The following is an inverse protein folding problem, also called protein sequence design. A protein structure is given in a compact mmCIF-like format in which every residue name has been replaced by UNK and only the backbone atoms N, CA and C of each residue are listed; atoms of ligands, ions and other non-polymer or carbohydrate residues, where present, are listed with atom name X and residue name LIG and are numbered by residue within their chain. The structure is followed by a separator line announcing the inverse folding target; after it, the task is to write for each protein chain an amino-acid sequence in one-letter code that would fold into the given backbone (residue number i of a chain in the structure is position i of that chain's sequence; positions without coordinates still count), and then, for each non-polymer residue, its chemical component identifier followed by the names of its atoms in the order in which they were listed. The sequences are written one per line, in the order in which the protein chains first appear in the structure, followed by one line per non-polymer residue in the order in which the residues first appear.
data_IF_250488501878
#
_entry.id   IF_250488501878
#
_cell.length_a   1.000
_cell.length_b   1.000
_cell.length_c   1.000
_cell.angle_alpha   90.00
_cell.angle_beta   90.00
_cell.angle_gamma   90.00
#
_symmetry.space_group_name_H-M   'P 1'
#
loop_
_entity.id
_entity.type
_entity.pdbx_description
1 polymer ?
#
# COMPACT_ATOMS: atom_id res chain seq x y z
N UNK A 1 6.22 -12.00 -15.17
CA UNK A 1 4.65 -11.35 -15.30
C UNK A 1 3.97 -12.41 -15.90
N UNK A 2 3.37 -13.55 -16.11
CA UNK A 2 2.34 -13.66 -16.78
C UNK A 2 1.46 -13.00 -17.35
N UNK A 3 0.69 -11.60 -16.84
CA UNK A 3 0.01 -10.94 -17.44
C UNK A 3 0.82 -9.84 -18.71
N UNK A 4 1.42 -9.77 -18.55
CA UNK A 4 2.85 -8.61 -19.53
C UNK A 4 3.34 -9.88 -20.70
N UNK A 5 4.07 -11.39 -20.07
CA UNK A 5 4.00 -12.20 -21.75
C UNK A 5 2.59 -12.55 -21.92
N UNK A 6 1.30 -12.36 -21.76
CA UNK A 6 0.14 -13.12 -22.02
C UNK A 6 -0.42 -11.87 -23.21
N UNK A 7 0.26 -10.45 -22.97
CA UNK A 7 -0.19 -9.20 -24.18
C UNK A 7 0.68 -9.26 -25.03
N UNK A 8 1.88 -9.69 -25.15
CA UNK A 8 2.38 -9.87 -25.96
C UNK A 8 2.05 -10.35 -27.57
N UNK A 9 2.61 -9.71 -29.01
CA UNK A 9 2.33 -10.13 -29.89
C UNK A 9 0.24 -10.68 -30.03
N UNK A 10 -0.67 -9.85 -29.35
CA UNK A 10 -2.00 -9.73 -29.59
C UNK A 10 -2.00 -8.61 -30.14
N UNK A 11 -3.03 -8.34 -31.11
CA UNK A 11 -3.17 -7.05 -31.57
C UNK A 11 -4.09 -6.14 -31.35
N UNK A 12 -5.16 -7.16 -29.87
CA UNK A 12 -5.79 -6.10 -29.66
C UNK A 12 -5.62 -5.53 -28.22
N UNK A 13 -4.07 -6.16 -27.98
CA UNK A 13 -3.66 -5.22 -26.68
C UNK A 13 -2.47 -3.67 -27.09
N UNK A 14 -2.69 -3.50 -28.48
CA UNK A 14 -1.90 -2.30 -28.92
C UNK A 14 -2.94 -0.92 -28.58
N UNK A 15 -2.31 -0.32 -27.95
CA UNK A 15 -2.37 1.22 -27.75
C UNK A 15 -3.52 0.80 -26.75
N UNK A 16 -3.73 0.18 -25.62
CA UNK A 16 -5.02 -0.31 -24.97
C UNK A 16 -3.99 -0.34 -23.75
N UNK A 17 -4.94 0.18 -22.46
CA UNK A 17 -4.34 0.00 -21.29
C UNK A 17 -4.93 -1.02 -20.63
N UNK A 18 -4.51 -1.31 -19.48
CA UNK A 18 -4.95 -2.85 -18.62
C UNK A 18 -4.76 -2.47 -17.23
N UNK A 19 -5.45 -2.87 -16.44
CA UNK A 19 -5.21 -2.65 -14.88
C UNK A 19 -4.78 -4.43 -14.70
N UNK A 20 -3.27 -4.25 -14.27
CA UNK A 20 -2.87 -5.50 -13.66
C UNK A 20 -2.88 -5.44 -12.12
N UNK A 21 -4.31 -6.19 -11.27
CA UNK A 21 -3.86 -5.80 -10.20
C UNK A 21 -4.17 -7.34 -9.30
N UNK A 22 -4.28 -7.64 -8.28
CA UNK A 22 -4.90 -8.71 -7.80
C UNK A 22 -6.32 -8.31 -7.45
N UNK A 23 -7.58 -9.30 -7.14
CA UNK A 23 -8.87 -9.08 -6.69
C UNK A 23 -8.47 -9.05 -5.26
N UNK A 24 -7.93 -8.76 -4.46
CA UNK A 24 -7.70 -8.54 -2.85
C UNK A 24 -7.50 -6.75 -2.98
N UNK A 25 -8.64 -5.77 -2.18
CA UNK A 25 -8.34 -5.01 -1.91
C UNK A 25 -8.41 -4.76 -0.65
N UNK A 26 -7.69 -3.92 0.22
CA UNK A 26 -7.45 -4.08 1.80
C UNK A 26 -7.96 -2.31 1.91
N UNK A 27 -8.22 -1.91 3.01
CA UNK A 27 -8.02 -0.98 3.91
C UNK A 27 -6.67 -0.73 4.67
N UNK A 28 -6.51 0.48 4.66
CA UNK A 28 -5.33 0.80 5.17
C UNK A 28 -4.84 0.03 6.95
N UNK A 29 -5.90 0.10 7.40
CA UNK A 29 -5.82 -0.48 8.70
C UNK A 29 -5.53 -2.24 8.82
N UNK A 30 -5.89 -2.68 7.45
CA UNK A 30 -5.70 -4.07 7.39
C UNK A 30 -4.36 -4.34 6.98
N UNK A 31 -3.45 -3.26 5.73
CA UNK A 31 -2.59 -3.53 5.34
C UNK A 31 -1.34 -3.41 6.67
N UNK A 32 -1.63 -2.46 7.50
CA UNK A 32 -0.97 -2.70 9.08
C UNK A 32 -0.88 -3.67 9.70
N UNK A 33 -2.02 -3.93 10.00
CA UNK A 33 -2.42 -5.27 10.53
C UNK A 33 -1.31 -6.74 9.96
N UNK A 34 -1.46 -6.67 8.74
CA UNK A 34 -0.59 -7.63 7.81
C UNK A 34 0.74 -7.59 8.24
N UNK A 35 0.96 -6.26 8.00
CA UNK A 35 2.20 -5.90 8.66
C UNK A 35 2.92 -6.25 9.65
N UNK A 36 1.86 -5.67 10.92
CA UNK A 36 2.39 -6.16 12.45
C UNK A 36 2.16 -7.77 12.60
N UNK A 37 1.42 -8.32 12.28
CA UNK A 37 1.22 -9.97 12.07
C UNK A 37 2.75 -10.51 11.98
N UNK A 38 3.24 -9.66 10.43
CA UNK A 38 4.01 -10.40 10.08
C UNK A 38 5.54 -10.27 10.86
N UNK A 39 5.69 -9.10 12.18
CA UNK A 39 6.27 -8.80 12.29
C UNK A 39 6.33 -9.32 14.21
N UNK A 40 5.40 -10.09 14.15
CA UNK A 40 4.56 -11.27 15.44
C UNK A 40 4.37 -10.05 16.20
N UNK A 41 3.74 -8.95 16.46
CA UNK A 41 3.25 -7.78 16.85
C UNK A 41 1.86 -6.92 16.44
N UNK A 42 1.42 -6.71 17.54
CA UNK A 42 -0.10 -5.91 17.42
C UNK A 42 -0.18 -4.71 16.97
N UNK A 43 0.03 -3.88 16.19
CA UNK A 43 -0.22 -2.76 15.71
C UNK A 43 -1.10 -1.42 16.64
N UNK A 44 -0.65 -0.52 17.00
CA UNK A 44 -1.58 0.72 17.88
C UNK A 44 -2.05 1.41 16.70
N UNK A 45 -3.20 0.92 16.37
CA UNK A 45 -3.72 1.98 15.31
C UNK A 45 -4.12 3.45 15.59
N UNK A 46 -3.73 4.56 14.95
CA UNK A 46 -3.68 6.06 15.36
C UNK A 46 -4.19 6.85 14.28
N UNK A 47 -5.85 6.77 14.47
CA UNK A 47 -6.63 7.20 12.98
C UNK A 47 -6.72 9.39 13.37
N UNK A 48 -5.75 9.91 12.49
CA UNK A 48 -6.13 11.32 12.33
C UNK A 48 -6.66 11.40 11.00
N UNK A 49 -7.47 12.96 11.32
CA UNK A 49 -8.12 13.59 9.81
C UNK A 49 -6.95 14.23 9.09
N UNK A 50 -7.07 13.35 7.28
CA UNK A 50 -6.12 14.00 7.02
C UNK A 50 -5.74 15.38 6.85
N UNK A 51 -7.14 16.53 7.12
CA UNK A 51 -6.95 17.77 7.45
C UNK A 51 -5.93 18.46 8.56
N UNK A 52 -5.88 17.86 9.76
CA UNK A 52 -5.18 17.81 10.57
C UNK A 52 -3.54 17.50 10.50
N UNK A 53 -3.34 16.28 9.58
CA UNK A 53 -2.06 15.88 9.26
C UNK A 53 -1.63 16.85 8.03
N UNK A 54 -2.15 17.40 7.12
CA UNK A 54 -2.08 18.30 5.87
C UNK A 54 -1.35 19.95 6.74
N UNK A 55 -1.89 20.08 7.93
CA UNK A 55 -0.96 21.49 9.03
C UNK A 55 0.08 20.82 9.62
N UNK A 56 0.90 19.58 9.48
CA UNK A 56 1.87 19.07 10.25
C UNK A 56 3.12 19.08 8.74
N UNK A 57 2.78 19.01 7.29
CA UNK A 57 3.56 18.64 6.56
C UNK A 57 2.94 18.80 5.04
N UNK A 58 3.14 19.28 4.01
CA UNK A 58 2.78 19.71 2.95
C UNK A 58 2.68 18.66 2.02
N UNK A 59 3.88 17.88 1.94
CA UNK A 59 3.73 16.41 0.65
C UNK A 59 2.99 15.50 1.27
N UNK A 60 2.69 15.32 2.97
CA UNK A 60 1.66 14.57 2.89
C UNK A 60 -0.16 14.98 2.94
N UNK A 61 -0.33 16.85 3.00
CA UNK A 61 -0.70 16.93 2.61
C UNK A 61 -1.93 16.89 0.86
N UNK A 62 -0.70 16.89 0.06
CA UNK A 62 -0.83 16.80 -1.33
C UNK A 62 -1.50 15.41 -1.66
N UNK A 63 -0.99 14.56 -1.18
CA UNK A 63 -1.14 13.29 -1.40
C UNK A 63 -2.41 12.60 -0.70
N UNK A 64 -3.24 13.17 0.88
CA UNK A 64 -4.00 12.43 1.62
C UNK A 64 -5.34 13.54 1.08
N UNK A 65 -5.24 14.76 0.56
CA UNK A 65 -6.26 15.62 0.17
C UNK A 65 -6.57 15.36 -1.36
N UNK A 66 -5.46 14.68 -1.72
CA UNK A 66 -5.65 14.62 -3.38
C UNK A 66 -6.29 13.52 -3.48
N UNK A 67 -5.34 12.49 -4.05
CA UNK A 67 -5.93 11.21 -5.10
C UNK A 67 -6.12 9.96 -3.79
N UNK A 68 -5.50 10.13 -2.63
CA UNK A 68 -5.46 9.43 -1.52
C UNK A 68 -6.98 9.57 -0.53
N UNK A 69 -7.59 10.54 -0.95
CA UNK A 69 -9.23 10.79 -0.09
C UNK A 69 -10.12 9.91 -0.90
N UNK A 70 -9.54 8.96 -1.65
CA UNK A 70 -10.94 8.47 -2.87
C UNK A 70 -10.08 6.82 -2.35
N UNK A 71 -11.01 5.79 -2.72
CA UNK A 71 -10.79 4.82 -2.35
C UNK A 71 -10.25 4.61 -3.79
N UNK A 72 -9.00 3.33 -4.30
CA UNK A 72 -8.64 2.97 -5.42
C UNK A 72 -9.16 1.68 -5.50
N UNK A 73 -10.04 1.08 -6.16
CA UNK A 73 -10.62 0.14 -6.51
C UNK A 73 -10.34 -0.07 -7.75
N UNK A 74 -9.53 -1.11 -8.43
CA UNK A 74 -9.24 -0.91 -9.97
C UNK A 74 -10.45 -2.62 -10.52
N UNK A 75 -10.69 -2.16 -11.37
CA UNK A 75 -11.18 -3.26 -12.02
C UNK A 75 -10.10 -3.80 -13.00
N UNK A 76 -9.64 -5.57 -12.94
CA UNK A 76 -8.96 -6.15 -13.66
C UNK A 76 -9.58 -6.99 -14.73
N UNK A 77 -10.98 -6.66 -15.22
CA UNK A 77 -12.07 -7.67 -15.72
C UNK A 77 -11.12 -7.85 -17.19
N UNK A 78 -10.71 -6.61 -17.71
CA UNK A 78 -10.07 -6.52 -19.23
C UNK A 78 -9.21 -7.38 -19.33
N UNK A 79 -8.12 -7.03 -18.55
CA UNK A 79 -6.70 -7.66 -18.55
C UNK A 79 -7.22 -9.66 -18.24
N UNK A 80 -7.87 -9.81 -17.52
CA UNK A 80 -8.19 -11.67 -17.78
C UNK A 80 -9.01 -11.95 -18.73
N UNK A 81 -9.71 -11.08 -19.20
CA UNK A 81 -10.95 -11.16 -20.71
C UNK A 81 -9.41 -11.74 -21.72
N UNK A 82 -8.41 -10.74 -21.77
CA UNK A 82 -7.27 -11.24 -22.99
C UNK A 82 -6.25 -12.21 -22.78
N UNK A 83 -6.12 -12.33 -21.08
CA UNK A 83 -5.42 -13.15 -20.24
C UNK A 83 -5.79 -13.99 -19.89
N UNK A 84 -6.54 -14.75 -19.70
CA UNK A 84 -7.24 -15.77 -18.94
C UNK A 84 -6.96 -16.13 -17.77
N UNK A 85 -5.72 -16.75 -18.11
CA UNK A 85 -4.55 -17.86 -17.14
C UNK A 85 -3.81 -16.69 -16.15
N UNK A 86 -4.42 -15.01 -16.15
CA UNK A 86 -4.02 -13.96 -15.18
C UNK A 86 -4.50 -14.42 -13.77
N UNK A 87 -3.81 -14.53 -12.88
CA UNK A 87 -4.01 -14.77 -11.91
C UNK A 87 -3.32 -13.66 -10.61
N UNK A 88 -3.06 -13.14 -10.08
CA UNK A 88 -2.33 -12.57 -8.86
C UNK A 88 -2.51 -13.64 -7.37
N UNK A 89 -1.59 -14.77 -7.51
CA UNK A 89 -2.14 -15.61 -6.28
C UNK A 89 -1.08 -15.08 -5.22
N UNK A 90 -0.53 -14.42 -4.82
CA UNK A 90 0.26 -14.08 -3.74
C UNK A 90 -0.92 -12.92 -2.99
N UNK A 91 -1.56 -13.13 -1.70
CA UNK A 91 -2.13 -12.39 -1.18
C UNK A 91 -0.91 -11.48 -0.18
N UNK A 92 -1.74 -10.06 -0.11
CA UNK A 92 -0.95 -9.33 0.32
C UNK A 92 -0.57 -9.51 2.17
N UNK A 93 -1.07 -10.57 2.84
CA UNK A 93 -0.68 -11.24 4.18
C UNK A 93 0.95 -11.55 4.43
N UNK A 94 0.56 -12.69 2.84
CA UNK A 94 1.96 -13.20 2.27
C UNK A 94 3.27 -12.21 1.97
N UNK A 95 3.10 -11.34 1.49
CA UNK A 95 3.79 -10.60 0.56
C UNK A 95 4.08 -10.02 1.42
N UNK A 96 3.60 -9.16 2.96
CA UNK A 96 3.81 -8.81 4.14
C UNK A 96 5.30 -9.28 4.84
N UNK A 97 4.80 -10.63 5.20
CA UNK A 97 5.89 -12.19 5.34
C UNK A 97 7.09 -12.07 5.01
N UNK A 98 7.39 -11.42 3.73
CA UNK A 98 8.17 -11.49 2.98
C UNK A 98 9.03 -10.47 2.40
N UNK A 99 8.25 -9.12 2.95
CA UNK A 99 8.89 -8.14 3.20
C UNK A 99 9.59 -7.84 4.73
N UNK A 100 8.71 -8.10 5.60
CA UNK A 100 9.53 -8.18 6.88
C UNK A 100 10.47 -8.83 6.73
N UNK A 101 10.66 -10.39 6.12
CA UNK A 101 11.92 -11.47 6.21
C UNK A 101 13.11 -10.79 5.29
N UNK A 102 12.65 -9.63 4.44
CA UNK A 102 14.36 -8.99 3.25
C UNK A 102 14.57 -8.43 4.25
N UNK A 103 14.05 -7.30 4.91
CA UNK A 103 13.81 -5.74 5.90
C UNK A 103 15.27 -6.42 6.92
N UNK A 104 14.65 -7.81 7.49
CA UNK A 104 15.03 -8.49 8.80
C UNK A 104 16.67 -9.02 8.64
N UNK A 105 16.98 -9.87 6.96
CA UNK A 105 18.23 -10.29 6.71
C UNK A 105 19.08 -9.38 7.05
N UNK A 106 19.03 -8.19 6.83
CA UNK A 106 20.09 -7.25 6.61
C UNK A 106 19.77 -5.97 7.51
N UNK A 107 21.01 -5.61 8.32
CA UNK A 107 20.66 -4.36 9.41
C UNK A 107 20.85 -3.38 8.00
N UNK A 108 21.41 -2.94 7.60
CA UNK A 108 21.65 -1.76 6.44
C UNK A 108 20.27 -1.46 6.00
N UNK A 109 19.03 -2.58 5.86
CA UNK A 109 18.08 -1.59 5.19
C UNK A 109 17.17 -1.50 6.20
N UNK A 110 17.62 -1.66 7.27
CA UNK A 110 16.36 -1.39 8.50
C UNK A 110 16.67 0.41 8.53
N UNK A 111 16.84 1.12 8.17
CA UNK A 111 17.10 3.19 8.33
C UNK A 111 15.85 3.29 8.44
N UNK A 112 15.79 4.08 9.66
CA UNK A 112 14.42 4.95 10.33
C UNK A 112 15.14 6.19 9.67
N UNK A 113 14.38 6.99 9.21
CA UNK A 113 14.56 8.31 8.92
C UNK A 113 13.69 9.46 10.02
N UNK A 114 14.49 10.04 10.61
CA UNK A 114 14.37 11.09 11.95
C UNK A 114 13.54 12.10 11.98
N UNK A 115 13.60 12.73 10.50
CA UNK A 115 12.31 13.45 10.17
C UNK A 115 11.19 12.77 10.34
N UNK A 116 10.73 11.91 9.51
CA UNK A 116 9.46 11.60 9.83
C UNK A 116 8.61 10.55 11.06
N UNK A 117 9.98 9.81 11.62
CA UNK A 117 9.68 10.02 13.18
C UNK A 117 9.37 10.90 13.79
N UNK A 118 10.03 11.59 13.83
CA UNK A 118 9.58 12.93 14.74
C UNK A 118 8.32 13.63 14.33
N UNK A 119 8.16 13.93 12.93
CA UNK A 119 6.75 14.19 12.66
C UNK A 119 5.67 13.56 13.18
N UNK A 120 5.59 12.32 13.13
CA UNK A 120 4.53 10.91 13.38
C UNK A 120 4.79 11.09 14.96
N UNK A 121 5.30 11.00 15.91
CA UNK A 121 5.28 11.17 17.28
C UNK A 121 5.00 12.39 17.57
N UNK A 122 5.37 13.57 17.25
CA UNK A 122 3.92 14.97 17.73
C UNK A 122 2.76 14.81 16.86
N UNK A 123 2.52 14.76 15.89
CA UNK A 123 0.80 13.97 15.52
C UNK A 123 -0.04 13.02 16.32
N UNK A 124 1.38 12.16 16.92
CA UNK A 124 0.24 11.44 17.67
C UNK A 124 0.16 11.70 19.16
N UNK A 125 1.15 12.53 19.66
CA UNK A 125 1.11 13.04 21.05
C UNK A 125 -0.18 14.26 20.87
N UNK A 126 -0.34 15.47 19.90
CA UNK A 126 -0.85 15.73 20.00
C UNK A 126 -2.27 15.80 19.78
N UNK A 127 -3.05 14.66 19.24
CA UNK A 127 -3.98 13.57 18.79
C UNK A 127 -4.53 13.40 20.01
N UNK A 128 -3.38 12.46 21.19
CA UNK A 128 -3.66 11.91 22.04
C UNK A 128 -4.24 12.55 23.31
N UNK A 129 -3.61 14.25 23.24
CA UNK A 129 -3.92 15.53 24.25
C UNK A 129 -5.21 15.74 24.11
N UNK A 130 -5.87 15.81 23.29
CA UNK A 130 -7.34 16.15 22.94
C UNK A 130 -8.40 15.07 22.67
N UNK A 131 -7.94 14.08 23.12
CA UNK A 131 -8.90 12.71 23.76
C UNK A 131 -9.26 12.59 24.83
#
# INVERSE_FOLDING_TARGET
PICLVGLLGKAEAINEAYHITSDEWLSWDNIFRHMGSAMGIEPNLVHIPSDIIARYDQVFAEGLLGDKSHSMIFDNSKIKTLVPDFSAEIPFEQGAKEIVAWYEADSARQKIDPYLNGLFDKMIQYHASKG
#
